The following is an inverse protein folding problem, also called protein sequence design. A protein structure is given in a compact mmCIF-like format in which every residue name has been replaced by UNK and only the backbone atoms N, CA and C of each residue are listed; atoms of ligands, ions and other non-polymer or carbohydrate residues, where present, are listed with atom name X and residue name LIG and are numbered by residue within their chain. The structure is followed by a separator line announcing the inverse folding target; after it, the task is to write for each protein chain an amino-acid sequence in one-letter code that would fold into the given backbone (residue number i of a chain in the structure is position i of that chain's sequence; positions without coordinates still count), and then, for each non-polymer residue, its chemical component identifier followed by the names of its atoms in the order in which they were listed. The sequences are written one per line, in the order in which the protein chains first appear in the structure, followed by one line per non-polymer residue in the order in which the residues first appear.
data_IF_081017631922
#
_entry.id   IF_081017631922
#
_cell.length_a   1.000
_cell.length_b   1.000
_cell.length_c   1.000
_cell.angle_alpha   90.00
_cell.angle_beta   90.00
_cell.angle_gamma   90.00
#
_symmetry.space_group_name_H-M   'P 1'
#
loop_
_entity.id
_entity.type
_entity.pdbx_description
1 polymer ?
#
# COMPACT_ATOMS: atom_id res chain seq x y z
N UNK A 1 56.89 -8.52 14.81
CA UNK A 1 56.27 -9.43 14.33
C UNK A 1 54.94 -8.73 13.20
N UNK A 2 54.89 -10.04 12.22
CA UNK A 2 54.27 -9.16 11.29
C UNK A 2 52.41 -9.65 11.66
N UNK A 3 52.15 -8.62 11.28
CA UNK A 3 50.35 -8.66 12.06
C UNK A 3 49.74 -9.55 10.68
N UNK A 4 49.10 -10.56 10.81
CA UNK A 4 48.61 -11.58 10.31
C UNK A 4 47.40 -10.51 9.36
N UNK A 5 47.15 -9.85 8.56
CA UNK A 5 45.91 -9.43 8.19
C UNK A 5 44.90 -10.45 7.73
N UNK A 6 44.03 -10.75 8.58
CA UNK A 6 43.25 -11.71 8.86
C UNK A 6 42.09 -10.77 6.68
N UNK A 7 41.99 -11.86 6.49
CA UNK A 7 41.48 -11.51 4.95
C UNK A 7 40.08 -11.79 5.44
N UNK A 8 39.16 -11.03 5.75
CA UNK A 8 37.61 -11.18 6.18
C UNK A 8 36.98 -11.17 5.21
N UNK A 9 36.03 -12.26 5.25
CA UNK A 9 35.52 -12.64 3.40
C UNK A 9 34.28 -12.35 3.96
N UNK A 10 33.57 -11.91 3.21
CA UNK A 10 32.45 -11.31 2.64
C UNK A 10 31.44 -11.51 4.15
N UNK A 11 31.57 -13.42 3.74
CA UNK A 11 30.66 -14.30 5.03
C UNK A 11 30.79 -13.68 6.13
N UNK A 12 32.16 -13.58 6.93
CA UNK A 12 32.60 -13.55 7.80
C UNK A 12 32.48 -11.74 8.19
N UNK A 13 32.47 -11.18 7.49
CA UNK A 13 32.27 -9.73 8.11
C UNK A 13 30.67 -9.67 7.65
N UNK A 14 29.83 -9.89 6.78
CA UNK A 14 28.40 -9.64 7.35
C UNK A 14 28.23 -10.62 8.71
N UNK A 15 28.46 -11.84 9.13
CA UNK A 15 28.36 -12.29 9.96
C UNK A 15 28.54 -10.87 11.21
N UNK A 16 29.65 -10.54 11.34
CA UNK A 16 29.85 -9.44 12.32
C UNK A 16 29.19 -8.62 12.11
N UNK A 17 28.67 -8.17 11.09
CA UNK A 17 27.52 -6.96 10.64
C UNK A 17 26.03 -7.50 11.57
N UNK A 18 26.02 -8.49 11.27
CA UNK A 18 24.83 -8.82 11.77
C UNK A 18 24.36 -8.86 13.50
N UNK A 19 25.52 -9.38 13.83
CA UNK A 19 25.76 -9.18 15.41
C UNK A 19 25.87 -8.03 15.67
N UNK A 20 26.20 -6.81 15.06
CA UNK A 20 26.10 -5.42 15.09
C UNK A 20 24.76 -5.09 15.20
N UNK A 21 23.97 -5.48 14.00
CA UNK A 21 22.63 -4.42 14.11
C UNK A 21 21.81 -5.33 15.07
N UNK A 22 21.95 -6.48 15.59
CA UNK A 22 21.01 -7.17 16.74
C UNK A 22 21.72 -6.79 17.62
N UNK A 23 22.46 -6.62 18.53
CA UNK A 23 23.34 -5.53 19.57
C UNK A 23 22.68 -4.19 19.61
N UNK A 24 22.87 -3.51 18.62
CA UNK A 24 22.70 -2.49 18.40
C UNK A 24 21.67 -1.50 17.24
N UNK A 25 20.24 -1.66 17.32
CA UNK A 25 19.39 -1.81 16.34
C UNK A 25 19.19 -0.35 16.02
N UNK A 26 18.67 -0.28 14.66
CA UNK A 26 18.72 1.13 14.04
C UNK A 26 17.26 1.68 13.88
N UNK A 27 17.11 3.07 14.23
CA UNK A 27 15.77 3.45 14.73
C UNK A 27 15.39 3.43 13.10
N UNK A 28 14.10 3.12 13.13
CA UNK A 28 13.03 2.74 12.11
C UNK A 28 13.26 1.68 11.13
N UNK A 29 14.27 0.70 11.47
CA UNK A 29 14.98 -0.40 10.43
C UNK A 29 15.35 -1.43 11.22
N UNK A 30 14.71 -2.43 10.14
CA UNK A 30 15.02 -3.83 10.74
C UNK A 30 15.46 -4.43 9.55
N UNK A 31 16.76 -5.32 9.49
CA UNK A 31 17.10 -5.87 8.71
C UNK A 31 17.86 -7.77 8.94
N UNK A 32 17.92 -8.53 7.64
CA UNK A 32 18.53 -9.75 8.09
C UNK A 32 18.47 -10.46 6.94
N UNK A 33 19.37 -10.88 6.75
CA UNK A 33 20.29 -11.79 5.78
C UNK A 33 18.90 -13.13 5.31
N UNK A 34 18.84 -13.56 4.16
CA UNK A 34 18.12 -14.38 3.65
C UNK A 34 19.16 -16.02 4.16
N UNK A 35 17.91 -16.75 5.07
CA UNK A 35 18.95 -18.43 5.45
C UNK A 35 19.73 -18.79 4.94
N UNK A 36 19.13 -19.19 3.57
CA UNK A 36 20.25 -19.68 1.93
C UNK A 36 20.89 -19.08 1.60
N UNK A 37 21.34 -17.68 1.77
CA UNK A 37 22.12 -16.80 1.14
C UNK A 37 22.58 -15.69 1.71
N UNK A 38 23.75 -15.50 2.38
CA UNK A 38 23.65 -14.05 3.57
C UNK A 38 24.60 -13.23 2.40
N UNK A 39 24.48 -13.01 1.59
CA UNK A 39 24.72 -12.23 0.35
C UNK A 39 23.60 -11.52 0.22
N UNK A 40 22.76 -12.13 0.39
CA UNK A 40 21.39 -11.42 0.07
C UNK A 40 20.45 -10.88 1.27
N UNK A 41 20.56 -9.46 1.66
CA UNK A 41 19.61 -8.97 2.93
C UNK A 41 18.10 -8.17 2.74
N UNK A 42 17.54 -8.34 3.26
CA UNK A 42 15.69 -8.09 3.09
C UNK A 42 16.48 -6.71 4.63
N UNK A 43 15.86 -5.70 4.70
CA UNK A 43 15.03 -4.77 5.17
C UNK A 43 13.93 -4.06 5.11
N UNK A 44 13.37 -3.36 6.51
CA UNK A 44 12.53 -2.61 6.42
C UNK A 44 12.85 -1.50 6.92
N UNK A 45 11.94 -0.48 5.91
CA UNK A 45 12.18 1.25 6.75
C UNK A 45 10.78 1.40 7.39
N UNK A 46 10.77 1.44 8.60
CA UNK A 46 9.47 2.47 9.18
C UNK A 46 9.50 3.97 8.76
N UNK A 47 8.16 4.30 8.18
CA UNK A 47 8.52 5.27 7.93
C UNK A 47 8.24 6.82 8.68
N UNK A 48 9.29 7.39 9.53
CA UNK A 48 9.20 8.17 10.63
C UNK A 48 8.16 9.65 10.46
N UNK A 49 7.97 9.40 11.69
CA UNK A 49 7.07 10.72 12.32
C UNK A 49 7.31 12.17 11.35
N UNK A 50 5.98 12.94 10.93
CA UNK A 50 6.22 14.50 10.61
C UNK A 50 6.86 13.96 8.96
N UNK A 51 6.61 12.69 8.20
CA UNK A 51 7.62 12.60 6.72
C UNK A 51 5.92 12.42 5.90
N UNK A 52 6.73 12.16 4.66
CA UNK A 52 5.77 11.82 3.44
C UNK A 52 5.44 10.55 3.84
N UNK A 53 6.44 9.80 4.38
CA UNK A 53 6.46 7.98 4.30
C UNK A 53 5.72 8.02 5.84
N UNK A 54 5.13 8.42 6.94
CA UNK A 54 4.63 8.24 8.05
C UNK A 54 3.61 7.28 8.06
N UNK A 55 3.64 6.69 9.04
CA UNK A 55 2.81 4.87 8.92
C UNK A 55 2.67 3.78 7.95
N UNK A 56 4.02 4.23 6.79
CA UNK A 56 4.50 3.03 5.57
C UNK A 56 5.40 2.25 6.14
N UNK A 57 5.69 1.03 5.90
CA UNK A 57 6.48 0.19 6.52
C UNK A 57 7.21 -0.17 4.77
N UNK A 58 8.55 0.21 4.29
CA UNK A 58 9.20 -0.15 3.25
C UNK A 58 10.13 -0.99 3.38
N UNK A 59 9.51 -2.25 2.61
CA UNK A 59 11.04 -3.49 2.25
C UNK A 59 11.43 -2.89 0.74
N UNK A 60 12.84 -3.57 1.35
CA UNK A 60 14.14 -3.27 0.44
C UNK A 60 14.80 -4.55 0.60
N UNK A 61 15.86 -4.64 -0.62
CA UNK A 61 16.89 -5.81 -0.11
C UNK A 61 18.78 -5.04 -0.50
N UNK A 62 19.47 -5.63 -0.13
CA UNK A 62 20.59 -5.35 0.13
C UNK A 62 21.93 -6.63 -0.96
N UNK A 63 22.00 -6.60 -1.41
CA UNK A 63 23.04 -7.34 -2.73
C UNK A 63 24.05 -7.19 -2.59
N UNK A 64 24.95 -8.36 -1.60
CA UNK A 64 26.66 -8.00 -1.50
C UNK A 64 27.58 -8.71 -2.42
N UNK A 65 28.47 -8.07 -2.92
CA UNK A 65 29.61 -8.98 -3.75
C UNK A 65 30.39 -9.56 -3.11
N UNK A 66 31.12 -10.97 -3.91
CA UNK A 66 31.98 -11.64 -2.98
C UNK A 66 32.78 -10.83 -2.12
N UNK A 67 33.25 -9.75 -3.05
CA UNK A 67 34.53 -9.01 -2.54
C UNK A 67 34.00 -7.84 -1.25
N UNK A 68 33.02 -7.76 -0.72
CA UNK A 68 32.04 -7.11 0.33
C UNK A 68 33.42 -7.52 1.43
N UNK A 69 33.79 -6.43 2.44
CA UNK A 69 33.69 -5.35 2.39
C UNK A 69 34.22 -3.85 1.62
N UNK A 70 35.22 -4.75 0.69
CA UNK A 70 36.19 -3.78 -0.56
C UNK A 70 35.17 -3.38 -1.58
N UNK A 71 34.14 -3.90 -2.03
CA UNK A 71 32.83 -3.70 -3.03
C UNK A 71 31.88 -3.29 -2.07
N UNK A 72 31.08 -2.07 -2.57
CA UNK A 72 29.56 -1.69 -1.98
C UNK A 72 28.44 -3.07 -2.35
N UNK A 73 27.60 -3.04 -1.43
CA UNK A 73 26.35 -3.58 -2.13
C UNK A 73 25.44 -2.85 -3.46
N UNK A 74 24.75 -3.72 -4.10
CA UNK A 74 23.36 -3.12 -4.77
C UNK A 74 22.60 -2.49 -3.78
N UNK A 75 21.62 -1.41 -3.88
CA UNK A 75 20.30 -1.50 -3.04
C UNK A 75 19.12 -0.84 -3.55
N UNK A 76 17.72 -1.66 -3.48
CA UNK A 76 16.54 -1.81 -3.76
C UNK A 76 15.56 -2.10 -2.89
N UNK A 77 15.01 -1.17 -3.58
CA UNK A 77 13.17 -0.85 -2.61
C UNK A 77 12.35 -1.82 -3.21
N UNK A 78 11.70 -2.52 -2.62
CA UNK A 78 10.41 -3.56 -3.30
C UNK A 78 9.07 -2.67 -3.13
N UNK A 79 9.00 -2.33 -1.78
CA UNK A 79 7.15 -1.93 -1.54
C UNK A 79 7.07 -0.32 -2.40
N UNK A 80 6.28 0.26 -3.34
CA UNK A 80 5.78 1.13 -3.77
C UNK A 80 5.84 2.38 -2.27
N UNK A 81 6.37 3.19 -2.87
CA UNK A 81 6.82 4.42 -2.07
C UNK A 81 6.89 5.60 -2.25
N UNK A 82 6.96 5.97 -3.59
CA UNK A 82 7.22 7.06 -4.59
C UNK A 82 8.09 7.95 -4.87
N UNK A 83 9.11 7.79 -3.80
CA UNK A 83 10.59 8.22 -4.38
C UNK A 83 11.40 7.25 -4.62
N UNK A 84 11.47 6.03 -4.75
CA UNK A 84 12.27 4.99 -5.67
C UNK A 84 11.57 4.16 -6.68
N UNK A 85 12.08 3.85 -7.62
CA UNK A 85 11.68 2.76 -9.07
C UNK A 85 11.77 1.71 -7.98
N UNK A 86 10.75 1.09 -7.56
CA UNK A 86 11.11 -0.63 -7.18
C UNK A 86 11.85 -1.47 -7.97
N UNK A 87 12.51 -2.32 -7.47
CA UNK A 87 13.03 -3.48 -8.12
C UNK A 87 14.39 -2.88 -9.11
N UNK A 88 14.98 -2.11 -9.08
CA UNK A 88 15.75 -0.95 -9.60
C UNK A 88 17.19 -0.82 -8.72
N UNK A 89 18.20 -1.05 -9.55
CA UNK A 89 19.05 -0.55 -8.24
C UNK A 89 19.53 1.36 -8.27
N UNK A 90 18.92 1.12 -7.07
CA UNK A 90 19.58 2.85 -6.34
C UNK A 90 20.76 3.00 -6.06
N UNK A 91 21.21 4.41 -7.31
CA UNK A 91 22.67 5.16 -6.98
C UNK A 91 22.49 6.25 -5.95
N UNK A 92 23.08 5.40 -4.78
CA UNK A 92 23.57 6.38 -3.42
C UNK A 92 25.26 6.27 -2.87
N UNK A 93 25.56 7.69 -2.73
CA UNK A 93 26.98 7.68 -2.28
C UNK A 93 27.62 6.71 -1.35
N UNK A 94 26.71 5.87 -0.82
CA UNK A 94 27.18 4.88 -0.45
C UNK A 94 26.73 3.39 -0.86
N UNK A 95 26.12 3.37 -2.61
CA UNK A 95 25.67 2.05 -3.68
C UNK A 95 27.33 1.84 -4.20
N UNK A 96 27.09 1.13 -5.18
CA UNK A 96 28.02 0.36 -6.10
C UNK A 96 27.83 0.74 -7.26
N UNK A 97 27.76 2.31 -7.33
CA UNK A 97 27.87 3.19 -8.44
C UNK A 97 28.93 4.12 -8.30
N UNK A 98 29.53 4.43 -6.67
CA UNK A 98 30.51 5.46 -6.25
C UNK A 98 31.92 4.38 -5.73
N UNK A 99 32.29 3.50 -6.12
CA UNK A 99 33.29 3.20 -5.83
C UNK A 99 34.55 3.73 -5.57
N UNK A 100 34.82 4.70 -6.02
CA UNK A 100 35.62 5.67 -5.16
C UNK A 100 35.67 6.24 -3.78
N UNK A 101 34.17 6.57 -3.63
CA UNK A 101 33.61 6.88 -2.45
C UNK A 101 33.07 6.17 -1.06
N UNK A 102 33.49 5.00 -1.33
CA UNK A 102 33.11 3.76 -0.76
C UNK A 102 34.22 3.81 0.31
N UNK A 103 33.85 3.41 1.75
CA UNK A 103 34.61 3.64 3.16
C UNK A 103 34.21 1.91 3.11
N UNK A 104 35.17 1.16 3.28
CA UNK A 104 34.92 -0.41 3.56
C UNK A 104 34.50 -0.75 4.98
N UNK A 105 34.98 0.29 5.79
CA UNK A 105 34.31 0.28 7.30
C UNK A 105 33.32 0.43 7.67
N UNK A 106 31.86 0.88 6.33
CA UNK A 106 30.83 1.25 6.32
C UNK A 106 30.10 0.53 6.95
N UNK A 107 29.02 -0.07 7.96
CA UNK A 107 28.41 -1.05 8.17
C UNK A 107 27.15 -1.67 7.13
N UNK A 108 26.46 -2.41 7.56
CA UNK A 108 25.00 -2.35 7.21
C UNK A 108 23.99 -1.36 7.85
N UNK A 109 24.40 -1.46 8.55
CA UNK A 109 23.40 -0.27 9.90
C UNK A 109 23.70 1.07 9.28
N UNK A 110 25.31 1.47 8.99
CA UNK A 110 25.58 2.57 7.94
C UNK A 110 24.99 2.99 6.81
N UNK A 111 24.75 1.84 6.40
CA UNK A 111 24.15 1.48 4.58
C UNK A 111 22.76 2.15 4.54
N UNK A 112 22.08 1.16 5.61
CA UNK A 112 20.69 1.34 5.89
C UNK A 112 20.19 3.05 6.17
N UNK A 113 20.81 3.17 7.73
CA UNK A 113 21.05 4.69 8.15
C UNK A 113 21.04 5.91 6.60
N UNK A 114 21.78 5.54 5.67
CA UNK A 114 22.39 6.73 5.24
C UNK A 114 20.69 6.12 3.71
N UNK A 115 20.86 5.65 3.30
CA UNK A 115 19.20 5.03 2.49
C UNK A 115 18.00 6.01 3.08
N UNK A 116 17.85 5.76 4.36
CA UNK A 116 16.62 6.39 5.23
C UNK A 116 16.91 8.25 5.04
N UNK A 117 18.24 8.37 5.49
CA UNK A 117 18.26 10.00 4.57
C UNK A 117 18.02 9.68 3.29
N UNK A 118 18.52 9.82 2.83
CA UNK A 118 18.42 9.77 1.17
C UNK A 118 16.83 9.26 0.90
N UNK A 119 15.93 9.07 1.42
CA UNK A 119 14.29 8.61 1.27
C UNK A 119 14.40 9.83 1.88
N UNK A 120 14.08 10.57 2.52
CA UNK A 120 13.92 11.67 3.50
C UNK A 120 13.81 13.14 2.18
N UNK A 121 15.38 12.97 1.75
CA UNK A 121 15.67 13.83 0.52
C UNK A 121 14.88 13.82 -0.54
N UNK A 122 14.79 15.02 -1.27
CA UNK A 122 14.33 15.44 -2.52
C UNK A 122 15.09 15.47 -3.61
N UNK A 123 16.53 14.91 -3.38
CA UNK A 123 17.62 14.75 -4.46
C UNK A 123 17.42 14.17 -5.17
N UNK A 124 17.28 14.47 -6.25
CA UNK A 124 17.30 13.42 -7.55
C UNK A 124 18.61 12.48 -7.77
N UNK A 125 18.16 11.36 -8.14
CA UNK A 125 18.84 10.22 -8.30
C UNK A 125 18.56 8.98 -9.09
N UNK A 126 19.91 8.15 -9.70
CA UNK A 126 19.71 6.95 -10.63
C UNK A 126 18.43 6.00 -9.63
N UNK A 127 17.46 6.04 -10.36
CA UNK A 127 16.32 4.88 -9.29
C UNK A 127 15.11 5.65 -8.86
N UNK A 128 15.40 6.72 -8.53
CA UNK A 128 14.54 7.54 -8.06
C UNK A 128 13.30 8.11 -8.84
N UNK A 129 12.08 8.33 -8.00
CA UNK A 129 10.90 9.04 -9.21
C UNK A 129 10.11 10.14 -8.46
N UNK A 130 9.80 10.80 -9.18
CA UNK A 130 8.79 12.05 -8.57
C UNK A 130 7.51 11.81 -8.52
N UNK A 131 6.72 12.10 -7.17
CA UNK A 131 5.26 12.05 -6.72
C UNK A 131 5.02 13.19 -5.93
N UNK A 132 3.39 13.72 -6.26
CA UNK A 132 3.01 13.98 -5.12
C UNK A 132 3.12 13.73 -3.75
N UNK A 133 3.37 14.26 -2.59
CA UNK A 133 2.49 14.10 -1.56
C UNK A 133 1.90 13.50 -1.43
N UNK A 134 0.64 13.53 -1.69
CA UNK A 134 -0.69 12.63 -1.31
C UNK A 134 -0.27 11.63 -2.23
N UNK A 135 -0.01 10.83 -3.17
CA UNK A 135 0.41 10.00 -3.58
C UNK A 135 1.75 8.65 -2.95
N UNK A 136 2.46 9.48 -2.01
CA UNK A 136 3.28 9.01 -1.22
C UNK A 136 2.22 8.65 0.32
N UNK A 137 1.69 9.63 1.06
CA UNK A 137 0.64 9.11 1.76
C UNK A 137 -0.19 8.11 1.46
N UNK A 138 -0.56 8.33 0.58
CA UNK A 138 -1.34 6.70 -0.12
C UNK A 138 -0.55 5.36 0.17
N UNK A 139 0.47 6.04 -0.54
CA UNK A 139 1.35 4.34 -0.50
C UNK A 139 1.78 4.17 0.54
N UNK A 140 2.33 5.01 1.53
CA UNK A 140 2.57 4.59 2.57
C UNK A 140 1.35 3.92 3.56
N UNK A 141 -0.19 4.04 3.26
CA UNK A 141 -1.20 3.30 4.34
C UNK A 141 -1.25 1.84 3.30
N UNK A 142 -0.98 1.97 2.44
CA UNK A 142 -1.00 0.54 1.34
C UNK A 142 0.10 -0.17 1.62
N UNK A 143 1.38 0.37 2.05
CA UNK A 143 2.77 -0.42 1.88
C UNK A 143 2.82 -1.74 2.81
N UNK A 144 1.87 -1.68 4.31
CA UNK A 144 1.76 -2.65 5.07
C UNK A 144 0.98 -4.17 4.52
N UNK A 145 -0.21 -3.60 3.94
CA UNK A 145 -1.37 -4.49 3.19
C UNK A 145 -0.09 -5.15 1.73
N UNK A 146 0.63 -4.48 0.76
CA UNK A 146 1.23 -4.99 -0.20
C UNK A 146 2.25 -6.05 0.48
N UNK A 147 3.20 -5.69 1.96
CA UNK A 147 4.39 -6.28 2.03
C UNK A 147 3.72 -7.85 2.62
N UNK A 148 2.32 -7.65 3.17
CA UNK A 148 2.13 -8.95 3.53
C UNK A 148 1.71 -10.12 2.78
N UNK A 149 1.27 -9.36 1.33
CA UNK A 149 1.66 -10.75 -0.08
C UNK A 149 2.91 -11.46 -0.27
N UNK A 150 4.01 -10.79 0.54
CA UNK A 150 5.44 -11.07 0.18
C UNK A 150 5.56 -12.41 1.08
N UNK A 151 6.31 -13.44 0.68
CA UNK A 151 6.65 -14.70 1.81
C UNK A 151 7.53 -14.15 2.68
N UNK A 152 8.77 -13.74 1.67
CA UNK A 152 9.79 -13.53 2.34
C UNK A 152 9.90 -12.48 3.41
N UNK A 153 8.85 -11.18 3.08
CA UNK A 153 8.60 -10.54 4.02
C UNK A 153 7.74 -10.91 5.03
N UNK A 154 7.13 -11.93 4.94
CA UNK A 154 6.33 -12.86 6.47
C UNK A 154 7.30 -13.63 7.01
N UNK A 155 7.79 -14.38 6.09
CA UNK A 155 9.37 -15.16 7.09
C UNK A 155 10.19 -14.64 7.75
N UNK A 156 10.74 -13.48 7.57
CA UNK A 156 11.66 -12.60 8.04
C UNK A 156 11.72 -11.17 8.97
N UNK A 157 10.40 -11.60 8.37
CA UNK A 157 10.04 -10.13 10.14
C UNK A 157 8.56 -10.46 10.32
N UNK A 158 8.45 -11.47 10.96
CA UNK A 158 7.05 -12.04 11.05
C UNK A 158 6.48 -11.06 12.05
N UNK A 159 7.48 -10.46 13.41
CA UNK A 159 6.45 -9.35 14.22
C UNK A 159 6.03 -8.17 13.30
N UNK A 160 7.03 -7.90 12.51
CA UNK A 160 6.61 -6.20 11.65
C UNK A 160 5.07 -6.82 10.89
N UNK A 161 4.74 -8.34 10.28
CA UNK A 161 3.48 -8.99 10.05
C UNK A 161 2.01 -9.29 10.63
N UNK A 162 2.70 -9.53 11.88
CA UNK A 162 1.82 -9.68 13.09
C UNK A 162 0.93 -8.00 13.38
N UNK A 163 1.76 -7.30 13.59
CA UNK A 163 2.06 -5.47 13.97
C UNK A 163 1.01 -5.03 12.88
N UNK A 164 1.32 -5.70 11.53
CA UNK A 164 0.54 -5.52 10.42
C UNK A 164 -0.98 -5.92 9.94
N UNK A 165 -0.92 -7.27 10.45
CA UNK A 165 -2.36 -7.85 10.83
C UNK A 165 -3.19 -7.50 11.45
N UNK A 166 -2.95 -7.40 12.51
CA UNK A 166 -3.67 -6.26 13.48
C UNK A 166 -3.96 -4.97 13.37
N UNK A 167 -2.98 -4.24 13.19
CA UNK A 167 -3.74 -2.75 12.27
C UNK A 167 -4.79 -2.65 11.27
N UNK A 168 -4.94 -3.55 10.63
CA UNK A 168 -5.67 -3.62 9.57
C UNK A 168 -6.86 -4.36 9.92
N UNK A 169 -6.60 -5.32 10.89
CA UNK A 169 -7.75 -6.12 11.85
C UNK A 169 -8.60 -4.59 12.30
N UNK A 170 -8.25 -4.11 12.94
CA UNK A 170 -8.71 -2.68 13.99
C UNK A 170 -9.66 -1.75 12.57
N UNK A 171 -8.81 -1.62 11.83
CA UNK A 171 -8.88 -0.56 10.95
C UNK A 171 -10.32 -1.03 10.60
N UNK A 172 -9.97 -2.55 10.19
CA UNK A 172 -11.57 -2.50 9.44
C UNK A 172 -12.86 -2.99 10.62
N UNK A 173 -12.37 -3.25 11.83
CA UNK A 173 -13.91 -2.93 12.62
C UNK A 173 -13.85 -1.63 13.03
N UNK A 174 -13.31 -0.76 13.29
CA UNK A 174 -13.94 0.72 13.25
C UNK A 174 -14.22 1.38 11.94
N UNK A 175 -14.10 1.17 10.72
CA UNK A 175 -14.70 1.19 9.19
C UNK A 175 -15.98 0.74 9.28
N UNK A 176 -16.34 -0.44 9.91
CA UNK A 176 -17.80 -1.49 10.10
C UNK A 176 -18.22 -0.32 11.14
N UNK A 177 -18.10 0.07 12.08
CA UNK A 177 -18.65 0.51 13.73
C UNK A 177 -18.97 2.00 13.12
N UNK A 178 -18.31 2.56 12.11
CA UNK A 178 -18.55 3.74 11.40
C UNK A 178 -19.71 3.81 10.88
N UNK A 179 -19.65 2.63 9.48
CA UNK A 179 -20.91 2.55 8.47
C UNK A 179 -21.78 2.17 9.01
N UNK A 180 -21.92 1.09 10.17
CA UNK A 180 -22.91 0.97 11.22
C UNK A 180 -24.16 2.37 11.64
N UNK A 181 -22.97 2.90 12.19
CA UNK A 181 -23.64 3.78 12.97
C UNK A 181 -24.05 5.46 12.07
N UNK A 182 -24.15 5.54 10.70
CA UNK A 182 -24.17 6.12 9.69
C UNK A 182 -25.45 5.55 9.41
N UNK A 183 -25.73 3.98 9.20
CA UNK A 183 -26.82 3.73 8.49
C UNK A 183 -28.33 3.97 9.62
N UNK A 184 -27.97 3.89 10.73
CA UNK A 184 -28.59 4.17 11.57
C UNK A 184 -29.75 5.94 11.78
N UNK A 185 -28.89 6.35 11.64
CA UNK A 185 -29.20 8.30 11.58
C UNK A 185 -29.91 8.57 10.46
N UNK A 186 -29.84 7.75 9.14
CA UNK A 186 -30.73 7.88 8.07
C UNK A 186 -32.23 7.21 8.04
N UNK A 187 -32.18 6.60 9.12
CA UNK A 187 -34.09 6.08 9.29
C UNK A 187 -35.39 6.77 10.27
N UNK A 188 -34.54 8.07 11.03
CA UNK A 188 -35.38 9.36 11.77
C UNK A 188 -35.90 10.46 11.08
N UNK A 189 -35.82 10.23 9.71
CA UNK A 189 -35.75 11.77 9.31
C UNK A 189 -37.23 11.25 7.91
N UNK A 190 -38.21 10.73 8.03
CA UNK A 190 -39.42 10.04 7.23
C UNK A 190 -40.65 10.35 7.90
N UNK A 191 -40.89 11.56 8.43
CA UNK A 191 -42.02 11.53 9.18
C UNK A 191 -42.13 13.11 9.48
N UNK A 192 -42.91 13.94 7.83
CA UNK A 192 -44.15 14.26 7.99
C UNK A 192 -44.11 15.39 6.35
N UNK A 193 -45.47 14.90 5.58
CA UNK A 193 -45.95 15.70 4.74
C UNK A 193 -47.51 15.27 4.58
N UNK A 194 -48.52 15.84 5.73
CA UNK A 194 -50.04 16.07 5.37
C UNK A 194 -50.46 17.17 5.02
N UNK A 195 -50.31 17.22 4.44
CA UNK A 195 -51.69 18.18 3.07
C UNK A 195 -51.12 17.75 1.62
N UNK A 196 -52.28 17.21 0.70
CA UNK A 196 -53.59 17.65 1.04
C UNK A 196 -54.41 17.56 -0.15
N UNK A 197 -54.71 16.70 -0.78
CA UNK A 197 -55.37 16.21 -2.02
C UNK A 197 -56.11 14.93 -2.21
N UNK A 198 -57.28 14.90 -1.90
CA UNK A 198 -57.97 13.52 -2.22
C UNK A 198 -58.77 13.27 -3.49
N UNK A 199 -57.94 12.48 -4.22
CA UNK A 199 -58.18 12.14 -5.90
C UNK A 199 -59.63 11.47 -5.35
N UNK A 200 -60.46 11.73 -5.75
CA UNK A 200 -62.23 10.92 -5.87
C UNK A 200 -61.79 10.24 -7.40
N UNK A 201 -62.51 9.08 -6.99
CA UNK A 201 -62.80 7.95 -8.30
C UNK A 201 -63.78 8.17 -8.32
N UNK A 202 -64.42 8.55 -9.72
CA UNK A 202 -65.93 8.08 -10.41
C UNK A 202 -65.91 6.79 -11.03
N UNK A 203 -67.01 5.78 -11.09
CA UNK A 203 -67.49 4.75 -10.92
C UNK A 203 -66.91 3.58 -12.00
N UNK A 204 -66.72 4.56 -13.29
CA UNK A 204 -65.52 4.13 -14.42
C UNK A 204 -63.96 3.93 -14.29
N UNK A 205 -63.61 4.48 -13.17
CA UNK A 205 -62.22 4.28 -12.71
C UNK A 205 -60.76 4.34 -13.89
N UNK A 206 -60.80 5.12 -14.23
CA UNK A 206 -59.87 6.07 -14.79
C UNK A 206 -59.15 7.24 -14.78
N UNK A 207 -58.31 7.53 -14.96
CA UNK A 207 -57.26 8.83 -14.45
C UNK A 207 -56.79 9.55 -15.47
N UNK A 208 -56.60 10.52 -15.65
CA UNK A 208 -56.91 11.55 -17.02
C UNK A 208 -55.74 12.52 -16.07
N UNK A 209 -54.54 12.61 -17.44
CA UNK A 209 -53.47 14.08 -17.29
C UNK A 209 -53.84 15.14 -18.26
N UNK A 210 -53.25 16.08 -17.91
CA UNK A 210 -53.35 17.04 -19.12
C UNK A 210 -52.18 17.20 -20.08
N UNK A 211 -52.56 17.39 -21.20
CA UNK A 211 -52.13 17.49 -22.46
C UNK A 211 -52.09 16.09 -23.44
N UNK A 212 -53.68 15.53 -23.72
CA UNK A 212 -53.58 14.36 -24.75
C UNK A 212 -52.84 14.13 -25.96
N UNK A 213 -51.98 13.32 -26.13
CA UNK A 213 -51.60 12.57 -27.46
C UNK A 213 -51.30 11.09 -26.93
N UNK A 214 -52.02 10.46 -28.21
CA UNK A 214 -50.96 9.12 -28.13
C UNK A 214 -51.01 8.19 -29.24
N UNK A 215 -49.28 7.62 -29.53
CA UNK A 215 -49.37 6.39 -30.13
C UNK A 215 -47.87 6.14 -29.58
N UNK A 216 -47.22 5.01 -29.81
CA UNK A 216 -47.47 3.55 -30.70
C UNK A 216 -47.22 2.68 -29.38
N UNK A 217 -47.86 1.83 -28.98
CA UNK A 217 -47.04 0.58 -28.37
C UNK A 217 -46.78 -0.61 -30.11
N UNK A 218 -44.93 -1.11 -29.44
CA UNK A 218 -44.41 -2.15 -30.14
C UNK A 218 -44.10 -3.19 -29.27
N UNK A 219 -43.53 -4.31 -29.83
CA UNK A 219 -43.25 -5.10 -28.67
C UNK A 219 -43.23 -6.42 -29.29
N UNK A 220 -42.35 -7.50 -28.28
CA UNK A 220 -42.14 -9.00 -28.54
C UNK A 220 -40.69 -8.73 -28.69
N UNK A 221 -40.18 -9.85 -28.08
CA UNK A 221 -38.86 -10.22 -27.99
C UNK A 221 -37.89 -10.93 -27.27
N UNK A 222 -38.80 -12.34 -27.36
CA UNK A 222 -38.27 -13.10 -26.30
C UNK A 222 -37.45 -14.66 -26.80
N UNK A 223 -36.69 -15.22 -25.71
CA UNK A 223 -35.33 -15.75 -26.44
C UNK A 223 -34.36 -16.23 -25.23
N UNK A 224 -33.76 -17.66 -25.24
CA UNK A 224 -32.59 -18.03 -24.71
C UNK A 224 -32.57 -18.54 -23.56
N UNK A 225 -32.12 -19.76 -23.03
CA UNK A 225 -32.29 -20.34 -21.52
C UNK A 225 -31.48 -21.55 -21.80
N UNK A 226 -30.85 -21.00 -20.28
CA UNK A 226 -29.72 -22.15 -19.25
C UNK A 226 -28.95 -22.89 -20.07
N UNK A 227 -27.74 -22.59 -19.33
CA UNK A 227 -26.76 -23.78 -18.79
C UNK A 227 -25.70 -23.42 -18.36
N UNK A 228 -26.03 -23.67 -16.68
CA UNK A 228 -24.99 -23.38 -15.62
C UNK A 228 -23.47 -23.70 -15.75
N UNK A 229 -22.37 -23.56 -15.46
CA UNK A 229 -20.88 -24.40 -15.01
C UNK A 229 -20.56 -23.80 -13.78
N UNK A 230 -20.48 -24.39 -12.84
CA UNK A 230 -20.13 -23.93 -11.68
C UNK A 230 -18.76 -24.03 -11.31
N UNK A 231 -17.89 -22.89 -11.35
CA UNK A 231 -16.21 -22.85 -10.59
C UNK A 231 -15.84 -21.08 -10.91
N UNK A 232 -15.65 -20.44 -9.78
CA UNK A 232 -14.79 -19.58 -10.21
C UNK A 232 -15.62 -17.75 -9.49
N UNK A 233 -16.30 -17.80 -9.28
CA UNK A 233 -17.24 -16.23 -8.94
C UNK A 233 -16.74 -15.48 -7.70
N UNK A 234 -16.52 -16.50 -6.40
CA UNK A 234 -16.65 -15.84 -5.11
C UNK A 234 -15.49 -15.06 -5.09
N UNK A 235 -14.38 -15.20 -5.75
CA UNK A 235 -13.16 -13.90 -5.60
C UNK A 235 -13.68 -12.64 -6.00
N UNK A 236 -14.04 -12.93 -7.13
CA UNK A 236 -14.42 -11.30 -8.10
C UNK A 236 -15.34 -10.44 -7.30
N UNK A 237 -16.65 -11.03 -6.63
CA UNK A 237 -17.37 -10.10 -6.21
C UNK A 237 -17.44 -9.18 -5.41
N UNK A 238 -16.57 -9.78 -4.35
CA UNK A 238 -15.17 -9.01 -3.24
C UNK A 238 -14.88 -7.64 -3.96
N UNK A 239 -14.31 -7.73 -5.25
CA UNK A 239 -13.05 -6.50 -5.88
C UNK A 239 -14.80 -5.67 -6.27
N UNK A 240 -15.55 -6.17 -7.52
CA UNK A 240 -17.13 -5.48 -7.71
C UNK A 240 -17.38 -4.66 -6.72
N UNK A 241 -17.85 -4.89 -5.52
CA UNK A 241 -18.29 -4.35 -4.80
C UNK A 241 -17.49 -3.13 -3.78
N UNK A 242 -16.41 -3.84 -3.78
CA UNK A 242 -15.24 -2.38 -3.35
C UNK A 242 -15.27 -1.65 -4.34
N UNK A 243 -15.30 -1.70 -5.70
CA UNK A 243 -15.29 -0.89 -6.56
C UNK A 243 -16.50 -0.14 -6.79
N UNK A 244 -17.59 -0.42 -6.62
CA UNK A 244 -19.31 0.47 -6.24
C UNK A 244 -18.90 1.12 -5.46
N UNK A 245 -18.67 0.84 -4.29
CA UNK A 245 -18.57 1.63 -2.85
C UNK A 245 -17.76 3.12 -3.20
N UNK A 246 -16.51 2.54 -4.03
CA UNK A 246 -15.22 3.61 -4.28
C UNK A 246 -15.81 4.69 -5.25
N UNK A 247 -16.35 4.42 -6.15
CA UNK A 247 -17.11 5.06 -6.95
C UNK A 247 -18.64 5.52 -6.59
N UNK A 248 -18.97 5.12 -5.51
CA UNK A 248 -20.13 5.90 -4.96
C UNK A 248 -19.67 7.22 -3.69
N UNK A 249 -18.22 7.02 -3.38
CA UNK A 249 -17.74 7.59 -2.37
C UNK A 249 -17.09 8.97 -3.24
N UNK A 250 -16.72 8.40 -4.34
CA UNK A 250 -16.19 9.57 -4.93
C UNK A 250 -17.11 10.56 -5.92
N UNK A 251 -18.13 9.98 -6.28
CA UNK A 251 -19.12 10.80 -6.67
C UNK A 251 -19.98 11.73 -5.61
N UNK A 252 -20.01 11.05 -4.54
CA UNK A 252 -20.96 11.84 -3.56
C UNK A 252 -20.01 13.34 -3.01
N UNK A 253 -18.56 12.61 -2.68
CA UNK A 253 -17.59 14.08 -2.55
C UNK A 253 -17.47 15.03 -3.61
N UNK A 254 -17.58 14.15 -5.22
CA UNK A 254 -17.60 15.80 -5.69
C UNK A 254 -18.82 16.41 -6.20
N UNK A 255 -19.60 15.83 -5.73
CA UNK A 255 -21.21 16.72 -6.02
C UNK A 255 -21.00 17.46 -4.43
N UNK A 256 -20.96 16.85 -3.56
CA UNK A 256 -20.47 17.83 -2.07
C UNK A 256 -19.67 18.80 -2.07
N UNK A 257 -18.43 19.03 -3.14
CA UNK A 257 -16.99 20.10 -3.43
C UNK A 257 -17.99 20.80 -4.31
N UNK A 258 -18.89 20.84 -5.21
CA UNK A 258 -19.76 21.27 -6.30
C UNK A 258 -20.61 22.59 -5.45
N UNK A 259 -21.47 22.56 -4.66
CA UNK A 259 -21.84 22.78 -3.90
C UNK A 259 -21.76 23.83 -3.10
N UNK A 260 -20.63 23.97 -3.15
CA UNK A 260 -19.71 25.03 -2.15
C UNK A 260 -19.21 25.90 -2.95
N UNK A 261 -19.59 26.36 -4.02
CA UNK A 261 -19.19 27.72 -4.33
C UNK A 261 -20.92 28.76 -4.75
#
# INVERSE_FOLDING_TARGET
MSSRKVNSTATARLKQDYMRIMKDPVPYIQAAPLPSNILEWHYIVEGPENSAYEGGIYHGKLMFPREFPFKPPSIYMLTPNGRFKCNTRLCLSISDFHPDTWNPAWSVSTILTGLLSFMLEKSPTLGSIETSLYTKRQLAAQSGAFNLNNKTFCDLFPEAAEKIRDQLRKQAEELKKALESSNNSNSSHTSNNRTGDALVLDHNGVAVGPGGERLVRAGVGAGGGARWHMRGTMTNMLVIVGFAAFAFVVKHVLTNVVDLK
#
